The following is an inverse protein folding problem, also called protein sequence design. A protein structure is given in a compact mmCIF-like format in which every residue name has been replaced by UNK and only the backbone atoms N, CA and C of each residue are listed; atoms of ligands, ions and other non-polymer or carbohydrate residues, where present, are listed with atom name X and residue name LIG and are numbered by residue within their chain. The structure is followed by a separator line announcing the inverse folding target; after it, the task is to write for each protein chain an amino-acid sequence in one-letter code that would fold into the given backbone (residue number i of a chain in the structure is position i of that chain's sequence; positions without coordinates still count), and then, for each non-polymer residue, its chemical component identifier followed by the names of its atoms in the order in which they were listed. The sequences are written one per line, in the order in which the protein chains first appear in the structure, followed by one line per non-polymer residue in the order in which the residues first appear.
data_IF_560716446127
#
_entry.id   IF_560716446127
#
_cell.length_a   1.000
_cell.length_b   1.000
_cell.length_c   1.000
_cell.angle_alpha   90.00
_cell.angle_beta   90.00
_cell.angle_gamma   90.00
#
_symmetry.space_group_name_H-M   'P 1'
#
loop_
_entity.id
_entity.type
_entity.pdbx_description
1 polymer ?
#
# COMPACT_ATOMS: atom_id res chain seq x y z
N UNK A 1 8.60 12.50 -12.95
CA UNK A 1 8.15 11.24 -13.34
C UNK A 1 7.02 10.78 -12.07
N UNK A 2 6.83 9.59 -12.24
CA UNK A 2 6.19 9.03 -10.97
C UNK A 2 6.31 7.69 -10.74
N UNK A 3 7.00 7.64 -9.66
CA UNK A 3 7.55 6.36 -9.64
C UNK A 3 6.34 5.44 -8.22
N UNK A 4 6.50 4.26 -8.15
CA UNK A 4 5.58 3.01 -7.08
C UNK A 4 6.36 2.53 -6.46
N UNK A 5 6.46 2.61 -5.51
CA UNK A 5 7.49 2.36 -4.32
C UNK A 5 6.39 0.86 -3.91
N UNK A 6 6.88 -0.27 -3.83
CA UNK A 6 5.92 -1.11 -3.35
C UNK A 6 6.62 -2.23 -2.12
N UNK A 7 6.18 -2.12 -1.05
CA UNK A 7 6.89 -2.87 0.02
C UNK A 7 6.20 -3.94 0.38
N UNK A 8 6.84 -5.45 0.63
CA UNK A 8 6.07 -6.51 0.68
C UNK A 8 7.14 -7.68 1.62
N UNK A 9 8.27 -6.29 2.59
CA UNK A 9 9.01 -7.05 3.37
C UNK A 9 8.82 -7.70 4.22
N UNK A 10 7.61 -7.87 4.72
CA UNK A 10 6.67 -8.58 6.23
C UNK A 10 6.35 -10.22 5.91
N UNK A 11 7.18 -10.99 6.82
CA UNK A 11 6.46 -12.24 6.86
C UNK A 11 5.45 -12.13 7.60
N UNK A 12 4.43 -11.71 7.31
CA UNK A 12 2.99 -12.13 7.40
C UNK A 12 2.75 -12.64 9.25
N UNK A 13 3.01 -11.71 10.04
CA UNK A 13 3.35 -13.32 11.66
C UNK A 13 1.94 -13.25 12.35
N UNK A 14 1.07 -12.50 11.39
CA UNK A 14 -0.58 -12.68 12.08
C UNK A 14 -1.17 -13.93 11.13
N UNK A 15 -0.42 -14.25 9.96
CA UNK A 15 -1.40 -15.08 8.75
C UNK A 15 -0.41 -16.67 9.28
N UNK A 16 -0.04 -16.85 10.67
CA UNK A 16 0.21 -18.07 11.39
C UNK A 16 0.27 -19.24 10.93
N UNK A 17 -0.86 -19.70 9.96
CA UNK A 17 -1.50 -21.19 9.48
C UNK A 17 -0.73 -21.34 7.92
N UNK A 18 0.07 -20.29 7.66
CA UNK A 18 0.22 -20.86 6.14
C UNK A 18 1.96 -20.54 5.96
N UNK A 19 2.29 -21.55 5.63
CA UNK A 19 4.12 -21.33 5.49
C UNK A 19 4.41 -20.65 4.41
N UNK A 20 3.88 -20.10 3.70
CA UNK A 20 3.99 -19.04 2.47
C UNK A 20 4.04 -17.27 2.62
N UNK A 21 4.44 -16.34 2.79
CA UNK A 21 4.54 -15.36 2.96
C UNK A 21 2.97 -14.48 2.60
N UNK A 22 2.03 -13.88 2.88
CA UNK A 22 1.35 -13.47 2.65
C UNK A 22 0.94 -12.84 1.43
N UNK A 23 1.84 -12.54 0.68
CA UNK A 23 1.84 -11.16 -0.45
C UNK A 23 2.22 -12.73 -1.28
N UNK A 24 2.62 -13.64 -1.50
CA UNK A 24 3.00 -14.58 -2.39
C UNK A 24 1.15 -15.69 -2.58
N UNK A 25 0.44 -15.51 -1.58
CA UNK A 25 -0.49 -16.08 -1.25
C UNK A 25 -1.13 -16.07 -2.54
N UNK A 26 -1.60 -17.13 -3.30
CA UNK A 26 -2.45 -17.12 -4.71
C UNK A 26 -3.98 -16.87 -4.20
N UNK A 27 -4.63 -16.37 -4.80
CA UNK A 27 -6.14 -16.16 -4.86
C UNK A 27 -6.71 -15.81 -6.24
N UNK A 28 -7.66 -16.85 -6.79
CA UNK A 28 -8.23 -16.87 -7.76
C UNK A 28 -6.55 -16.96 -9.49
N UNK A 29 -6.13 -17.60 -8.89
CA UNK A 29 -5.39 -18.30 -9.66
C UNK A 29 -3.60 -17.04 -9.98
N UNK A 30 -3.54 -16.38 -8.75
CA UNK A 30 -2.80 -15.08 -9.16
C UNK A 30 -2.09 -14.77 -7.57
N UNK A 31 -1.03 -14.32 -7.59
CA UNK A 31 -0.69 -14.19 -6.01
C UNK A 31 -0.90 -12.73 -6.25
N UNK A 32 -1.24 -12.20 -4.37
CA UNK A 32 -1.97 -10.92 -4.53
C UNK A 32 -0.88 -9.86 -4.86
N UNK A 33 0.03 -10.47 -4.46
CA UNK A 33 1.65 -9.35 -5.19
C UNK A 33 1.08 -8.87 -6.49
N UNK A 34 1.35 -9.85 -7.21
CA UNK A 34 1.57 -9.42 -8.46
C UNK A 34 0.24 -8.93 -8.76
N UNK A 35 -1.45 -8.87 -8.39
CA UNK A 35 -2.26 -8.41 -8.58
C UNK A 35 -2.39 -6.24 -8.09
N UNK A 36 -1.57 -6.53 -6.90
CA UNK A 36 -1.12 -5.17 -6.41
C UNK A 36 -0.18 -4.46 -7.52
N UNK A 37 1.54 -5.40 -8.14
CA UNK A 37 2.09 -4.76 -8.92
C UNK A 37 0.77 -4.23 -10.52
N UNK A 38 0.22 -4.81 -10.95
CA UNK A 38 -0.49 -4.87 -12.26
C UNK A 38 -1.15 -3.77 -11.89
N UNK A 39 -2.21 -3.39 -11.24
CA UNK A 39 -2.43 -1.70 -10.89
C UNK A 39 -1.14 -0.55 -11.24
N UNK A 40 -0.26 -0.75 -10.65
CA UNK A 40 0.85 0.69 -10.96
C UNK A 40 1.34 0.20 -11.96
N UNK A 41 1.64 -1.12 -12.95
CA UNK A 41 2.00 -0.88 -14.22
C UNK A 41 1.07 -0.61 -15.40
N UNK A 42 -0.21 -1.10 -15.22
CA UNK A 42 -0.85 -0.82 -16.29
C UNK A 42 -1.19 0.81 -16.41
N UNK A 43 -0.98 1.48 -15.15
CA UNK A 43 -1.10 2.79 -14.79
C UNK A 43 -0.58 3.58 -15.90
N UNK A 44 -1.03 4.33 -16.58
CA UNK A 44 -0.39 5.23 -17.44
C UNK A 44 0.45 6.33 -16.94
N UNK A 45 -0.19 6.72 -16.12
CA UNK A 45 1.11 7.91 -15.37
C UNK A 45 2.56 7.44 -14.56
N UNK A 46 2.15 6.16 -14.07
CA UNK A 46 3.33 5.65 -13.43
C UNK A 46 4.49 4.85 -14.25
N UNK A 47 5.10 5.61 -13.85
CA UNK A 47 6.62 5.33 -14.94
C UNK A 47 7.63 3.62 -14.51
N UNK A 48 7.75 4.08 -12.77
CA UNK A 48 8.58 2.97 -12.16
C UNK A 48 8.17 2.20 -11.22
N UNK A 49 8.19 0.95 -11.03
CA UNK A 49 8.15 -0.06 -9.61
C UNK A 49 9.47 -0.18 -9.36
N UNK A 50 9.45 -0.23 -8.03
CA UNK A 50 10.22 -0.57 -7.26
C UNK A 50 9.43 -1.37 -6.03
N UNK A 51 10.11 -2.51 -5.72
CA UNK A 51 9.66 -3.51 -5.27
C UNK A 51 10.58 -3.51 -4.13
N UNK A 52 10.63 -3.37 -2.55
CA UNK A 52 11.15 -3.96 -1.19
C UNK A 52 10.76 -5.62 -0.76
N UNK A 53 11.17 -6.28 -0.53
CA UNK A 53 10.79 -7.70 -0.71
C UNK A 53 11.79 -8.50 0.43
N UNK A 54 11.21 -9.68 0.83
CA UNK A 54 11.58 -10.34 1.46
C UNK A 54 13.70 -10.92 1.32
N UNK A 55 14.25 -10.74 1.35
CA UNK A 55 15.58 -10.95 0.35
C UNK A 55 15.85 -12.63 0.14
N UNK A 56 15.19 -13.11 0.82
CA UNK A 56 15.34 -14.88 -0.06
C UNK A 56 14.29 -15.11 -0.72
N UNK A 57 13.26 -14.46 -0.27
CA UNK A 57 11.93 -14.17 -2.07
C UNK A 57 12.74 -13.50 -3.53
N UNK A 58 13.95 -12.75 -3.24
CA UNK A 58 13.57 -11.66 -4.33
C UNK A 58 13.78 -12.43 -5.44
N UNK A 59 14.26 -13.33 -6.02
CA UNK A 59 14.19 -14.12 -7.03
C UNK A 59 13.24 -14.74 -7.43
N UNK A 60 12.51 -15.08 -6.44
CA UNK A 60 10.88 -16.30 -6.63
C UNK A 60 9.91 -14.84 -6.83
N UNK A 61 10.68 -13.60 -7.00
CA UNK A 61 9.34 -12.60 -7.16
C UNK A 61 9.66 -12.22 -8.88
N UNK A 62 11.05 -12.25 -8.75
CA UNK A 62 11.19 -11.73 -10.25
C UNK A 62 11.16 -12.95 -11.20
N UNK A 63 10.70 -13.96 -11.09
CA UNK A 63 9.93 -15.55 -11.61
C UNK A 63 8.65 -15.13 -11.52
N UNK A 64 8.01 -14.44 -10.81
CA UNK A 64 6.42 -14.48 -11.13
C UNK A 64 6.01 -13.07 -11.89
N UNK A 65 7.00 -12.23 -11.69
CA UNK A 65 7.09 -10.51 -12.71
C UNK A 65 7.38 -10.79 -14.07
N UNK A 66 8.15 -11.91 -14.25
CA UNK A 66 8.34 -12.61 -15.90
C UNK A 66 7.04 -13.80 -16.07
N UNK A 67 6.81 -14.28 -15.80
CA UNK A 67 5.30 -15.48 -15.68
C UNK A 67 4.37 -14.38 -16.12
N UNK A 68 3.97 -13.41 -15.21
CA UNK A 68 2.80 -12.52 -15.35
C UNK A 68 2.89 -11.30 -15.99
N UNK A 69 3.90 -10.95 -16.78
CA UNK A 69 4.64 -9.94 -17.60
C UNK A 69 4.36 -8.69 -17.01
N UNK A 70 4.25 -8.74 -15.96
CA UNK A 70 4.51 -6.97 -15.31
C UNK A 70 5.32 -6.61 -15.60
N UNK A 71 5.49 -5.07 -16.38
CA UNK A 71 6.06 -4.15 -16.74
C UNK A 71 6.50 -2.85 -15.84
N UNK A 72 7.69 -1.92 -15.89
CA UNK A 72 7.80 -1.14 -15.22
C UNK A 72 8.44 -1.34 -14.15
N UNK A 73 8.57 -2.54 -13.70
CA UNK A 73 9.53 -3.33 -12.19
C UNK A 73 10.80 -3.13 -12.84
N UNK A 74 11.43 -2.18 -12.17
CA UNK A 74 13.24 -1.57 -12.28
C UNK A 74 13.95 -2.27 -11.77
N UNK A 75 13.40 -2.44 -10.22
CA UNK A 75 14.22 -2.90 -9.10
C UNK A 75 13.47 -3.82 -8.26
N UNK A 76 14.33 -4.71 -7.50
CA UNK A 76 13.87 -5.51 -6.77
C UNK A 76 14.94 -5.50 -4.80
N UNK A 77 14.68 -4.90 -3.85
CA UNK A 77 15.69 -4.82 -2.99
C UNK A 77 15.38 -5.65 -1.97
N UNK A 78 16.15 -5.70 -1.18
CA UNK A 78 16.05 -6.58 0.10
C UNK A 78 15.19 -5.50 1.20
N UNK A 79 14.23 -5.93 1.93
CA UNK A 79 13.32 -5.23 2.93
C UNK A 79 14.19 -5.58 4.39
N UNK A 80 13.84 -4.11 5.30
CA UNK A 80 14.72 -3.81 6.66
C UNK A 80 14.07 -4.68 7.48
N UNK A 81 14.24 -4.21 8.45
CA UNK A 81 13.90 -4.88 9.83
C UNK A 81 12.28 -4.78 10.07
N UNK A 82 12.39 -4.15 10.07
CA UNK A 82 10.91 -3.38 9.86
C UNK A 82 10.27 -2.60 9.02
N UNK A 83 8.99 -2.15 8.94
CA UNK A 83 8.58 -1.84 7.83
C UNK A 83 9.00 -0.53 7.36
N UNK A 84 9.21 0.55 8.11
CA UNK A 84 10.05 1.68 7.84
C UNK A 84 11.31 1.73 7.05
N UNK A 85 12.21 0.94 7.66
CA UNK A 85 13.11 0.31 6.92
C UNK A 85 13.46 -0.16 5.58
N UNK A 86 12.15 -0.71 5.40
CA UNK A 86 11.80 -1.92 4.62
C UNK A 86 11.15 -0.35 3.37
N UNK A 87 10.43 0.56 3.72
CA UNK A 87 10.53 1.45 2.85
C UNK A 87 11.32 2.96 2.53
N UNK A 88 12.75 2.94 3.43
CA UNK A 88 13.50 3.40 3.17
C UNK A 88 14.64 2.75 2.28
N UNK A 89 14.54 2.12 2.20
CA UNK A 89 15.68 0.85 1.07
C UNK A 89 14.66 0.72 -0.03
N UNK A 90 13.72 0.90 -0.20
CA UNK A 90 13.17 0.90 -1.49
C UNK A 90 12.76 2.53 -2.12
N UNK A 91 12.96 3.56 -1.22
CA UNK A 91 13.47 4.73 -1.49
C UNK A 91 14.46 5.17 -2.36
N UNK A 92 15.58 4.31 -1.30
CA UNK A 92 16.82 5.38 -1.61
C UNK A 92 17.13 4.31 -3.35
N UNK A 93 16.51 3.31 -3.68
CA UNK A 93 16.34 2.81 -5.08
C UNK A 93 15.65 3.44 -6.05
N UNK A 94 14.60 3.90 -5.18
CA UNK A 94 14.08 4.80 -6.20
C UNK A 94 14.54 6.34 -6.80
N UNK A 95 15.55 6.60 -5.46
CA UNK A 95 16.09 7.98 -5.80
C UNK A 95 17.19 8.21 -6.82
N UNK A 96 17.89 6.92 -6.86
CA UNK A 96 18.64 6.29 -8.23
C UNK A 96 18.49 7.22 -9.38
N UNK A 97 17.12 7.32 -9.77
CA UNK A 97 16.77 7.60 -11.36
C UNK A 97 15.78 8.65 -10.94
N UNK A 98 15.54 9.35 -9.98
CA UNK A 98 14.85 10.47 -9.75
C UNK A 98 14.95 11.80 -9.76
N UNK A 99 14.17 12.57 -9.89
CA UNK A 99 14.46 14.41 -9.40
C UNK A 99 13.85 14.61 -7.68
N UNK A 100 14.04 15.32 -6.82
CA UNK A 100 13.30 16.43 -6.00
C UNK A 100 11.51 16.06 -5.98
N UNK A 101 11.38 16.73 -7.04
CA UNK A 101 9.82 16.76 -7.54
C UNK A 101 9.32 15.86 -8.55
N UNK A 102 9.93 14.79 -8.34
CA UNK A 102 8.80 13.57 -8.77
C UNK A 102 8.44 12.73 -7.56
N UNK A 103 6.82 12.31 -8.35
CA UNK A 103 6.32 11.70 -6.80
C UNK A 103 6.49 10.14 -7.05
N UNK A 104 6.87 9.89 -6.05
CA UNK A 104 6.30 8.67 -5.21
C UNK A 104 5.63 7.73 -4.40
N UNK A 105 4.85 6.94 -4.94
CA UNK A 105 3.83 6.06 -4.62
C UNK A 105 3.98 5.05 -3.40
N UNK A 106 3.77 5.16 -2.32
CA UNK A 106 3.93 4.07 -1.74
C UNK A 106 3.06 2.94 -0.93
N UNK A 107 3.21 2.06 -1.02
CA UNK A 107 2.13 1.27 -1.18
C UNK A 107 2.32 0.14 -0.45
N UNK A 108 1.32 -0.61 -0.13
CA UNK A 108 1.82 -2.62 0.33
C UNK A 108 1.66 -3.07 -0.43
N UNK A 109 2.49 -4.07 -0.70
CA UNK A 109 2.66 -5.12 -1.85
C UNK A 109 1.30 -6.23 -1.36
N UNK A 110 0.26 -5.65 -0.48
CA UNK A 110 -1.11 -6.83 -0.42
C UNK A 110 -2.34 -6.10 -0.83
N UNK A 111 -2.64 -4.67 -1.14
CA UNK A 111 -3.23 -4.30 -1.56
C UNK A 111 -4.00 -4.60 -3.03
N UNK A 112 -4.46 -5.49 -3.19
CA UNK A 112 -4.97 -6.17 -4.71
C UNK A 112 -6.14 -5.53 -5.41
N UNK A 113 -6.83 -4.77 -4.54
CA UNK A 113 -7.63 -3.99 -4.75
C UNK A 113 -7.97 -2.50 -5.01
N UNK A 114 -7.11 -2.28 -5.06
CA UNK A 114 -6.68 -0.92 -6.19
C UNK A 114 -7.53 -0.16 -7.25
N UNK A 115 -8.26 1.24 -7.40
CA UNK A 115 -8.40 1.62 -8.62
C UNK A 115 -7.41 2.13 -9.42
N UNK A 116 -7.56 2.73 -10.82
CA UNK A 116 -6.98 3.40 -11.55
C UNK A 116 -7.42 4.84 -10.58
N UNK A 117 -8.22 5.22 -10.95
CA UNK A 117 -8.62 6.37 -9.87
C UNK A 117 -8.10 6.85 -8.71
N UNK A 118 -7.53 6.00 -7.90
CA UNK A 118 -7.29 6.28 -6.46
C UNK A 118 -5.99 6.64 -6.87
N UNK A 119 -5.62 5.62 -7.76
CA UNK A 119 -3.81 5.83 -7.76
C UNK A 119 -3.80 7.67 -8.91
N UNK A 120 -4.62 8.13 -9.75
CA UNK A 120 -4.68 9.23 -10.25
C UNK A 120 -4.60 10.53 -9.33
N UNK A 121 -6.25 10.02 -8.37
CA UNK A 121 -6.41 11.29 -7.28
C UNK A 121 -4.83 11.54 -6.48
N UNK A 122 -3.89 10.39 -5.96
CA UNK A 122 -3.36 10.58 -5.24
C UNK A 122 -1.81 11.13 -5.86
N UNK A 123 -1.66 10.82 -7.21
CA UNK A 123 -0.90 11.66 -7.87
C UNK A 123 -0.50 12.99 -8.07
N UNK A 124 -2.34 13.19 -8.21
CA UNK A 124 -2.15 14.89 -8.61
C UNK A 124 -2.23 15.37 -7.03
N UNK A 125 -2.80 14.88 -6.48
CA UNK A 125 -3.26 15.39 -5.11
C UNK A 125 -1.38 15.53 -3.98
N UNK A 126 -0.36 14.52 -4.69
CA UNK A 126 0.73 14.57 -4.12
C UNK A 126 1.46 15.76 -4.87
N UNK A 127 1.57 16.01 -6.24
CA UNK A 127 2.31 17.17 -7.08
C UNK A 127 1.69 18.31 -6.54
N UNK A 128 0.42 18.58 -6.06
CA UNK A 128 -0.29 19.93 -5.50
C UNK A 128 -0.08 20.32 -4.05
N UNK A 129 0.03 19.28 -3.31
CA UNK A 129 0.67 19.59 -2.05
C UNK A 129 1.78 18.94 -1.43
N UNK A 130 2.72 18.26 -2.27
CA UNK A 130 3.45 17.52 -2.06
C UNK A 130 3.76 16.23 -0.71
N UNK A 131 2.02 15.85 -0.97
CA UNK A 131 1.60 14.77 0.51
C UNK A 131 0.01 14.46 0.06
N UNK A 132 -0.04 12.84 0.04
CA UNK A 132 -1.51 12.58 -0.45
C UNK A 132 -1.64 11.50 0.31
N UNK A 133 -2.46 11.17 1.23
CA UNK A 133 -2.86 10.29 2.12
C UNK A 133 -4.52 9.98 1.92
N UNK A 134 -4.79 8.77 1.09
CA UNK A 134 -6.36 8.55 0.70
C UNK A 134 -6.79 7.93 2.26
N UNK A 135 -7.84 8.50 2.52
CA UNK A 135 -8.91 8.43 3.65
C UNK A 135 -9.71 7.91 3.33
N UNK A 136 -10.38 6.76 4.66
CA UNK A 136 -12.28 6.92 4.59
C UNK A 136 -12.06 7.04 5.95
N UNK A 137 -13.70 7.72 6.18
CA UNK A 137 -14.43 8.27 7.20
C UNK A 137 -14.47 6.89 8.04
N UNK A 138 -14.23 6.98 9.82
CA UNK A 138 -14.97 5.55 10.37
C UNK A 138 -16.39 5.81 10.40
N UNK A 139 -16.76 4.61 10.27
CA UNK A 139 -18.43 4.02 10.11
C UNK A 139 -18.63 3.50 11.69
N UNK A 140 -17.33 3.14 12.37
CA UNK A 140 -17.37 2.85 13.71
C UNK A 140 -17.36 3.84 14.83
N UNK A 141 -17.99 3.41 16.00
CA UNK A 141 -17.35 4.33 17.40
C UNK A 141 -15.84 4.13 17.58
N UNK A 142 -15.04 4.71 18.12
CA UNK A 142 -13.93 4.49 18.26
C UNK A 142 -13.49 5.09 19.81
N UNK A 143 -12.97 3.99 20.73
CA UNK A 143 -12.66 4.34 22.25
C UNK A 143 -11.12 4.52 22.44
N UNK A 144 -10.99 5.43 23.00
CA UNK A 144 -9.52 5.28 23.13
C UNK A 144 -9.00 4.70 24.60
N UNK A 145 -8.57 3.53 24.71
CA UNK A 145 -8.42 2.53 26.22
C UNK A 145 -6.75 2.86 26.23
N UNK A 146 -6.05 2.88 27.04
CA UNK A 146 -4.77 2.64 27.39
C UNK A 146 -4.30 1.29 28.05
N UNK A 147 -5.06 0.56 28.31
CA UNK A 147 -4.64 -0.69 28.79
C UNK A 147 -5.71 -1.78 28.17
N UNK A 148 -6.67 -1.41 27.17
CA UNK A 148 -7.63 -2.54 26.38
C UNK A 148 -8.37 -3.55 26.70
N UNK A 149 -8.61 -2.94 27.97
CA UNK A 149 -9.83 -3.49 29.06
C UNK A 149 -10.96 -2.85 29.58
N UNK A 150 -10.53 -1.05 29.76
CA UNK A 150 -11.43 -0.52 30.58
C UNK A 150 -11.14 1.09 29.21
N UNK A 151 -12.40 2.27 29.18
CA UNK A 151 -12.15 3.38 28.46
C UNK A 151 -12.94 4.04 28.79
N UNK A 152 -12.55 5.40 29.15
CA UNK A 152 -13.64 6.28 29.52
C UNK A 152 -13.59 7.58 28.53
N UNK A 153 -12.90 7.41 27.48
CA UNK A 153 -13.02 8.61 26.08
C UNK A 153 -13.05 7.69 24.69
N UNK A 154 -14.02 8.57 24.42
CA UNK A 154 -14.93 8.39 23.36
C UNK A 154 -14.20 9.37 22.16
N UNK A 155 -13.70 8.90 20.89
CA UNK A 155 -13.42 9.93 20.21
C UNK A 155 -14.41 10.16 19.46
N UNK A 156 -14.10 11.70 19.00
CA UNK A 156 -15.17 12.27 17.72
C UNK A 156 -15.60 11.24 16.50
N UNK A 157 -16.18 10.87 15.74
CA UNK A 157 -16.06 9.90 14.76
C UNK A 157 -16.40 11.01 13.67
N UNK A 158 -16.92 11.90 13.88
CA UNK A 158 -16.71 12.93 12.19
C UNK A 158 -15.23 13.70 12.00
N UNK A 159 -14.29 13.55 12.99
CA UNK A 159 -12.62 13.44 13.24
C UNK A 159 -12.06 12.52 13.27
N UNK A 160 -12.34 11.31 12.83
CA UNK A 160 -11.82 10.13 12.62
C UNK A 160 -12.04 9.20 11.18
N UNK A 161 -10.28 9.04 10.69
CA UNK A 161 -10.22 8.87 9.23
C UNK A 161 -9.46 7.58 9.56
N UNK A 162 -9.61 6.27 8.69
CA UNK A 162 -8.73 5.54 8.17
C UNK A 162 -8.17 5.61 7.33
N UNK A 163 -6.60 5.52 7.74
CA UNK A 163 -5.47 6.14 6.64
C UNK A 163 -5.55 4.53 5.55
N UNK A 164 -5.39 4.60 3.91
CA UNK A 164 -4.90 4.01 3.17
C UNK A 164 -3.50 4.17 2.44
N UNK A 165 -3.63 3.43 1.50
CA UNK A 165 -2.30 3.49 0.66
C UNK A 165 -3.37 2.88 -0.94
N UNK A 166 -1.86 3.94 -1.82
CA UNK A 166 -0.83 4.15 -1.95
C UNK A 166 -0.94 5.70 -1.22
N UNK A 167 0.37 5.91 -0.62
CA UNK A 167 0.38 7.40 0.10
C UNK A 167 1.45 7.76 -1.01
N UNK A 168 0.96 9.46 -1.65
CA UNK A 168 1.66 9.82 -2.53
C UNK A 168 2.79 10.95 -1.91
N UNK A 169 3.75 11.21 -2.10
CA UNK A 169 4.92 12.14 -2.00
C UNK A 169 5.58 12.62 -2.88
N UNK A 170 6.22 13.74 -3.01
CA UNK A 170 7.46 14.17 -3.44
C UNK A 170 8.45 13.58 -2.73
N UNK A 171 9.42 13.36 -4.00
CA UNK A 171 11.09 12.41 -3.64
C UNK A 171 11.55 13.52 -2.63
N UNK A 172 12.05 14.49 -2.40
CA UNK A 172 12.13 15.53 -1.56
C UNK A 172 11.56 15.28 -0.22
N UNK A 173 10.01 15.23 -0.36
CA UNK A 173 9.52 15.52 0.83
C UNK A 173 9.53 14.40 1.98
N UNK A 174 9.40 13.27 0.92
CA UNK A 174 9.93 11.78 1.68
C UNK A 174 11.18 11.74 2.34
N UNK A 175 12.14 11.63 1.32
CA UNK A 175 13.39 11.95 1.95
C UNK A 175 14.18 12.14 2.77
N UNK A 176 13.80 13.69 2.91
CA UNK A 176 13.62 14.77 4.20
C UNK A 176 13.42 14.16 5.39
N UNK A 177 12.12 13.58 5.48
CA UNK A 177 11.84 12.94 6.56
C UNK A 177 12.19 12.00 7.08
N UNK A 178 12.75 10.37 6.29
CA UNK A 178 13.82 9.43 6.65
C UNK A 178 15.15 10.38 7.04
N UNK A 179 15.64 10.76 6.28
CA UNK A 179 16.88 11.89 7.09
C UNK A 179 16.73 12.27 8.01
N UNK A 180 15.42 13.16 8.66
CA UNK A 180 15.28 13.76 9.57
C UNK A 180 14.42 12.58 11.09
N UNK A 181 13.91 11.17 10.74
CA UNK A 181 13.95 10.53 11.31
C UNK A 181 14.84 9.63 12.28
N UNK A 182 16.09 9.69 11.21
CA UNK A 182 17.40 8.92 11.30
C UNK A 182 17.94 10.12 12.84
N UNK A 183 17.90 11.24 12.16
CA UNK A 183 18.92 12.51 13.45
C UNK A 183 17.76 12.48 14.67
N UNK A 184 16.84 12.15 14.56
CA UNK A 184 16.01 12.08 15.79
C UNK A 184 15.54 10.95 16.70
N UNK A 185 15.83 9.79 16.12
CA UNK A 185 16.22 8.38 16.59
C UNK A 185 14.71 7.96 16.89
N UNK A 186 13.90 8.22 15.38
CA UNK A 186 12.43 7.61 15.22
C UNK A 186 12.38 6.66 13.93
N UNK A 187 12.55 5.51 14.87
CA UNK A 187 12.64 4.02 14.14
C UNK A 187 11.38 3.24 13.86
N UNK A 188 10.14 3.89 14.26
CA UNK A 188 9.29 2.08 14.21
C UNK A 188 7.55 3.09 13.61
N UNK A 189 7.77 4.28 13.03
CA UNK A 189 6.83 4.96 12.44
C UNK A 189 5.27 3.60 12.07
N UNK A 190 4.39 3.61 11.59
CA UNK A 190 3.35 2.90 11.71
C UNK A 190 2.92 3.08 10.06
N UNK A 191 3.70 4.31 9.26
CA UNK A 191 3.08 4.38 8.25
C UNK A 191 4.15 6.24 7.64
N UNK A 192 4.51 6.18 6.49
CA UNK A 192 4.52 7.61 6.14
C UNK A 192 4.22 8.37 6.36
N UNK A 193 2.62 8.81 6.70
CA UNK A 193 1.95 9.81 6.52
C UNK A 193 2.22 9.75 8.55
N UNK A 194 2.05 8.94 9.37
CA UNK A 194 2.41 8.94 10.68
C UNK A 194 4.12 9.59 11.54
N UNK A 195 5.08 9.21 10.34
CA UNK A 195 6.32 10.02 10.58
C UNK A 195 6.44 11.27 10.37
N UNK A 196 5.69 11.74 8.93
CA UNK A 196 5.66 13.17 8.82
C UNK A 196 4.82 13.67 10.01
N UNK A 197 3.44 13.37 10.39
CA UNK A 197 3.28 14.07 11.28
C UNK A 197 3.81 13.83 12.97
N UNK A 198 4.85 12.62 13.00
CA UNK A 198 5.64 13.00 14.46
C UNK A 198 6.71 13.74 14.37
N UNK A 199 7.59 14.17 13.21
CA UNK A 199 8.29 15.55 12.52
C UNK A 199 7.63 16.43 12.74
N UNK A 200 6.35 16.79 13.35
CA UNK A 200 5.64 18.31 13.11
C UNK A 200 5.06 18.45 11.62
N UNK A 201 4.66 17.93 11.06
CA UNK A 201 4.39 18.15 9.28
C UNK A 201 2.84 17.89 9.78
N UNK A 202 1.95 18.59 8.69
CA UNK A 202 0.62 18.09 7.95
C UNK A 202 0.62 17.32 6.66
N UNK A 203 -0.68 16.32 6.57
CA UNK A 203 -0.20 15.76 5.63
C UNK A 203 -1.83 15.99 4.42
N UNK A 204 -1.61 16.47 3.54
CA UNK A 204 -3.24 16.28 2.38
C UNK A 204 -4.00 15.36 2.51
N UNK A 205 -5.43 15.14 2.92
CA UNK A 205 -6.09 13.75 2.95
C UNK A 205 -6.70 14.07 1.63
N UNK A 206 -7.44 12.88 1.05
CA UNK A 206 -8.57 12.99 0.20
C UNK A 206 -8.71 11.42 0.44
N UNK A 207 -10.40 11.28 -0.45
CA UNK A 207 -11.31 10.00 -0.01
C UNK A 207 -10.41 9.18 -0.86
N UNK A 208 -10.25 8.13 -0.34
CA UNK A 208 -10.06 6.52 -0.22
C UNK A 208 -11.41 6.19 -0.71
N UNK A 209 -11.63 4.27 -1.00
CA UNK A 209 -12.12 3.53 -1.83
C UNK A 209 -12.56 2.63 -0.14
N UNK A 210 -13.60 2.22 0.06
CA UNK A 210 -13.99 1.15 1.20
C UNK A 210 -13.16 -0.47 0.63
N UNK A 211 -13.25 -0.15 -0.71
CA UNK A 211 -12.87 -2.08 -1.97
C UNK A 211 -11.47 -2.32 -1.59
N UNK A 212 -10.30 -0.88 -1.06
CA UNK A 212 -9.10 -0.98 -0.72
C UNK A 212 -8.36 -1.63 0.34
N UNK A 213 -9.14 -2.70 0.50
CA UNK A 213 -8.42 -3.65 1.94
C UNK A 213 -7.36 -3.92 1.65
N UNK A 214 -6.27 -4.12 2.66
CA UNK A 214 -4.81 -4.42 3.23
C UNK A 214 -5.13 -5.88 3.37
N UNK A 215 -4.60 -6.94 3.05
CA UNK A 215 -4.76 -8.62 3.67
C UNK A 215 -3.81 -8.24 4.33
N UNK A 216 -4.28 -8.84 5.74
CA UNK A 216 -3.86 -8.60 6.58
C UNK A 216 -3.78 -9.90 7.59
N UNK A 217 -4.65 -10.45 7.50
CA UNK A 217 -5.48 -11.54 8.22
C UNK A 217 -6.31 -12.59 7.41
N UNK A 218 -6.78 -13.68 8.18
CA UNK A 218 -7.20 -15.07 7.32
C UNK A 218 -8.59 -14.74 6.83
N UNK A 219 -9.15 -13.72 7.46
CA UNK A 219 -10.43 -13.45 7.52
C UNK A 219 -10.81 -12.50 6.34
N UNK A 220 -9.36 -11.11 6.22
CA UNK A 220 -9.37 -9.95 5.07
C UNK A 220 -9.01 -11.07 4.01
N UNK A 221 -8.54 -12.41 3.59
CA UNK A 221 -8.12 -13.04 2.58
C UNK A 221 -9.82 -13.36 2.17
N UNK A 222 -10.60 -14.08 3.48
CA UNK A 222 -12.15 -14.51 3.16
C UNK A 222 -12.69 -13.33 2.48
N UNK A 223 -12.59 -12.16 2.66
CA UNK A 223 -13.21 -11.21 2.19
C UNK A 223 -12.21 -10.47 0.60
N UNK A 224 -11.47 -10.88 0.43
CA UNK A 224 -11.05 -10.48 -1.46
C UNK A 224 -11.24 -11.90 -2.53
N UNK A 225 -11.39 -13.17 -1.75
CA UNK A 225 -11.67 -14.02 -2.44
C UNK A 225 -13.49 -14.34 -2.31
N UNK A 226 -14.43 -13.67 -1.84
CA UNK A 226 -15.59 -13.56 -1.80
C UNK A 226 -15.96 -12.32 -2.57
N UNK A 227 -15.04 -11.39 -3.14
CA UNK A 227 -14.85 -10.64 -3.86
C UNK A 227 -14.73 -10.55 -5.25
N UNK A 228 -13.58 -11.12 -5.21
CA UNK A 228 -13.26 -11.95 -6.72
C UNK A 228 -14.91 -12.72 -7.44
N UNK A 229 -15.11 -13.83 -6.28
CA UNK A 229 -15.94 -14.64 -6.40
C UNK A 229 -17.35 -14.00 -6.90
N UNK A 230 -17.65 -12.84 -6.40
CA UNK A 230 -18.41 -11.97 -6.73
C UNK A 230 -18.65 -11.03 -8.48
N UNK A 231 -17.18 -10.74 -8.74
CA UNK A 231 -16.89 -9.71 -9.47
C UNK A 231 -17.21 -11.10 -11.06
N UNK A 232 -16.84 -12.17 -10.99
CA UNK A 232 -16.63 -13.46 -11.85
C UNK A 232 -18.25 -13.71 -11.95
N UNK A 233 -19.22 -13.89 -10.69
CA UNK A 233 -20.41 -13.98 -10.73
C UNK A 233 -21.14 -12.97 -11.84
N UNK A 234 -21.09 -11.55 -11.52
CA UNK A 234 -21.42 -10.79 -12.05
C UNK A 234 -21.06 -10.73 -13.36
N UNK A 235 -20.24 -10.75 -13.79
CA UNK A 235 -19.50 -11.03 -15.17
C UNK A 235 -20.39 -11.97 -16.27
N UNK A 236 -20.58 -13.03 -15.50
CA UNK A 236 -21.33 -14.46 -15.93
C UNK A 236 -22.65 -14.03 -16.27
N UNK A 237 -23.21 -13.08 -15.43
CA UNK A 237 -24.49 -13.27 -15.22
C UNK A 237 -25.03 -11.91 -16.49
N UNK A 238 -23.90 -11.19 -16.60
CA UNK A 238 -24.17 -9.55 -17.29
C UNK A 238 -24.28 -10.80 -18.85
N UNK A 239 -23.06 -11.31 -19.14
CA UNK A 239 -22.64 -12.00 -20.65
C UNK A 239 -23.62 -13.03 -20.78
N UNK A 240 -23.75 -14.18 -20.13
CA UNK A 240 -24.41 -15.24 -20.42
C UNK A 240 -26.32 -14.95 -20.00
N UNK A 241 -26.97 -14.28 -18.90
CA UNK A 241 -27.84 -13.98 -18.23
C UNK A 241 -28.80 -12.45 -18.42
N UNK A 242 -27.72 -11.93 -19.26
CA UNK A 242 -28.28 -10.93 -19.44
C UNK A 242 -29.13 -9.73 -18.84
N UNK A 243 -28.54 -10.53 -16.88
CA UNK A 243 -29.01 -9.44 -16.46
C UNK A 243 -27.70 -8.60 -15.57
N UNK A 244 -28.09 -7.13 -15.22
CA UNK A 244 -27.59 -5.99 -14.98
C UNK A 244 -27.53 -6.07 -13.34
N UNK A 245 -26.37 -6.51 -12.44
CA UNK A 245 -26.33 -6.99 -11.51
C UNK A 245 -25.97 -5.43 -10.24
#
# INVERSE_FOLDING_TARGET
MVHAMIFAGGIGARMKSLDIPKQFIDVDGKPIIIRTLEHFSKHPQVDTIVVSCIPDKIDYLWGLIKEHRIEKVVGIVGGGANGHQSIHNGLVEVEKNSTPDDVVLICDGVRPMLSAKLISDCIETAREHETAVPVTPSIDSVLESPDGETCCKSLPRKQMFITQAPQGYTMRKIMWAHDEAEKRGITNPISSSELLIELGETVRIFQGIRENIKVTTPEDLQTLRSYFYYESFKNFAKEELKYDL
#
